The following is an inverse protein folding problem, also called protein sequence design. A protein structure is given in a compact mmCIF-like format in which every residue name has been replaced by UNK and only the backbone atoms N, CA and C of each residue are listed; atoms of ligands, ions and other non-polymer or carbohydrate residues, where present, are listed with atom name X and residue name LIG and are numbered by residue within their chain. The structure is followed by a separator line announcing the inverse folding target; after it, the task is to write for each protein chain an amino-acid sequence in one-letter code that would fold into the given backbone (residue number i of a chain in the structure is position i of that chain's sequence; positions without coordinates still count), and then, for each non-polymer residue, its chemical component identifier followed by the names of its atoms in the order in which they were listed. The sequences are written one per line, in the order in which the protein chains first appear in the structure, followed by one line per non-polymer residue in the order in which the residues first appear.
data_IF_880772801284
#
_entry.id   IF_880772801284
#
_cell.length_a   1.000
_cell.length_b   1.000
_cell.length_c   1.000
_cell.angle_alpha   90.00
_cell.angle_beta   90.00
_cell.angle_gamma   90.00
#
_symmetry.space_group_name_H-M   'P 1'
#
loop_
_entity.id
_entity.type
_entity.pdbx_description
1 polymer ?
#
# COMPACT_ATOMS: atom_id res chain seq x y z
N UNK A 1 -3.50 67.47 2.38
CA UNK A 1 -2.38 66.74 3.13
C UNK A 1 -2.84 65.52 3.81
N UNK A 2 -4.03 65.90 4.78
CA UNK A 2 -4.51 64.90 5.49
C UNK A 2 -5.51 63.83 4.40
N UNK A 3 -6.32 64.49 4.08
CA UNK A 3 -6.76 63.74 2.88
C UNK A 3 -6.83 62.83 2.14
N UNK A 4 -4.90 63.57 1.38
CA UNK A 4 -4.27 62.77 0.48
C UNK A 4 -3.83 61.51 1.04
N UNK A 5 -3.10 61.83 2.25
CA UNK A 5 -2.56 60.74 3.12
C UNK A 5 -3.39 59.71 2.82
N UNK A 6 -4.80 59.55 3.05
CA UNK A 6 -5.82 58.88 4.25
C UNK A 6 -6.61 58.27 2.75
N UNK A 7 -6.72 58.50 0.77
CA UNK A 7 -6.79 58.27 0.26
C UNK A 7 -5.85 57.08 -0.47
N UNK A 8 -3.89 57.63 -0.02
CA UNK A 8 -2.77 56.61 -0.64
C UNK A 8 -3.52 55.45 0.39
N UNK A 9 -3.56 55.25 1.52
CA UNK A 9 -3.71 54.17 2.73
C UNK A 9 -4.88 53.46 2.38
N UNK A 10 -6.02 53.82 1.86
CA UNK A 10 -7.00 53.31 1.47
C UNK A 10 -6.80 52.62 0.20
N UNK A 11 -6.06 53.59 -1.12
CA UNK A 11 -5.23 52.38 -2.02
C UNK A 11 -4.47 51.54 -2.10
N UNK A 12 -3.46 51.79 -1.36
CA UNK A 12 -2.92 50.63 -0.80
C UNK A 12 -3.38 49.49 -0.57
N UNK A 13 -4.20 49.70 0.65
CA UNK A 13 -4.83 48.93 1.63
C UNK A 13 -5.60 48.32 0.34
N UNK A 14 -6.63 48.78 -0.18
CA UNK A 14 -7.50 48.25 -1.39
C UNK A 14 -6.95 47.03 -2.69
N UNK A 15 -5.78 47.52 -3.33
CA UNK A 15 -4.29 47.22 -3.94
C UNK A 15 -3.92 46.04 -3.66
N UNK A 16 -3.52 45.84 -1.90
CA UNK A 16 -2.81 44.81 -1.21
C UNK A 16 -3.85 43.73 -0.86
N UNK A 17 -5.37 44.15 -1.04
CA UNK A 17 -6.30 42.76 -0.18
C UNK A 17 -6.71 42.56 -1.75
N UNK A 18 -6.56 43.38 -3.08
CA UNK A 18 -7.26 42.53 -3.88
C UNK A 18 -6.06 41.79 -4.32
N UNK A 19 -4.72 42.22 -4.48
CA UNK A 19 -3.73 41.25 -4.88
C UNK A 19 -3.74 39.78 -3.80
N UNK A 20 -4.17 40.35 -2.39
CA UNK A 20 -4.11 38.67 -1.81
C UNK A 20 -5.10 37.66 -2.18
N UNK A 21 -6.26 38.36 -2.52
CA UNK A 21 -7.18 37.76 -3.38
C UNK A 21 -7.29 37.32 -4.57
N UNK A 22 -6.46 37.60 -5.14
CA UNK A 22 -6.38 37.17 -6.96
C UNK A 22 -5.16 36.56 -7.22
N UNK A 23 -3.83 36.90 -6.26
CA UNK A 23 -2.95 36.15 -6.49
C UNK A 23 -2.69 34.57 -6.07
N UNK A 24 -2.31 33.31 -6.79
CA UNK A 24 -1.73 32.38 -6.28
C UNK A 24 -0.48 32.51 -5.99
N UNK A 25 -0.02 31.53 -4.88
CA UNK A 25 1.17 31.05 -4.28
C UNK A 25 1.87 30.86 -5.75
N UNK A 26 3.33 30.39 -5.41
CA UNK A 26 3.87 30.18 -6.40
C UNK A 26 4.52 28.33 -5.37
N UNK A 27 4.38 27.30 -6.47
CA UNK A 27 4.65 26.35 -6.05
C UNK A 27 5.84 25.96 -5.24
N UNK A 28 5.87 24.92 -4.14
CA UNK A 28 7.02 24.49 -3.51
C UNK A 28 8.06 23.82 -4.10
N UNK A 29 9.65 24.17 -4.56
CA UNK A 29 9.86 23.74 -4.95
C UNK A 29 10.41 22.10 -4.93
N UNK A 30 9.91 21.37 -4.40
CA UNK A 30 9.85 20.14 -3.12
C UNK A 30 8.65 19.70 -3.87
N UNK A 31 7.61 20.24 -3.51
CA UNK A 31 5.80 19.99 -4.24
C UNK A 31 6.28 19.68 -5.84
N UNK A 32 6.65 20.58 -6.34
CA UNK A 32 7.30 20.36 -8.06
C UNK A 32 7.98 18.95 -8.39
N UNK A 33 8.76 18.71 -7.89
CA UNK A 33 9.90 17.92 -7.76
C UNK A 33 8.67 16.46 -7.78
N UNK A 34 8.05 16.20 -6.43
CA UNK A 34 6.71 15.22 -6.71
C UNK A 34 6.24 14.95 -7.80
N UNK A 35 5.66 16.51 -7.82
CA UNK A 35 4.68 16.09 -9.24
C UNK A 35 4.96 15.51 -10.72
N UNK A 36 6.53 15.34 -10.55
CA UNK A 36 7.05 15.02 -11.80
C UNK A 36 7.44 13.43 -11.67
N UNK A 37 7.54 12.78 -10.55
CA UNK A 37 7.99 11.62 -10.19
C UNK A 37 6.93 10.54 -11.49
N UNK A 38 5.92 10.86 -11.37
CA UNK A 38 4.87 10.61 -12.20
C UNK A 38 5.15 10.22 -13.96
N UNK A 39 5.48 10.91 -14.15
CA UNK A 39 6.37 10.71 -15.44
C UNK A 39 6.82 9.63 -16.08
N UNK A 40 7.56 8.97 -15.24
CA UNK A 40 8.06 7.82 -15.64
C UNK A 40 7.41 7.05 -16.17
N UNK A 41 7.65 6.46 -17.33
CA UNK A 41 6.89 5.08 -17.84
C UNK A 41 7.76 3.93 -17.17
N UNK A 42 6.59 2.51 -17.40
CA UNK A 42 7.40 1.47 -17.04
C UNK A 42 8.51 1.18 -18.12
N UNK A 43 9.95 1.46 -17.55
CA UNK A 43 11.02 1.24 -19.47
C UNK A 43 10.63 0.06 -19.67
N UNK A 44 9.92 -1.05 -19.39
CA UNK A 44 10.82 -2.67 -19.83
C UNK A 44 9.50 -3.84 -19.49
N UNK A 45 9.40 -4.79 -19.89
CA UNK A 45 8.63 -5.95 -19.69
C UNK A 45 9.30 -6.88 -18.99
N UNK A 46 10.27 -6.42 -18.28
CA UNK A 46 10.61 -7.17 -16.94
C UNK A 46 10.16 -6.10 -15.66
N UNK A 47 9.11 -6.33 -15.82
CA UNK A 47 8.78 -5.34 -14.69
C UNK A 47 7.30 -6.24 -13.88
N UNK A 48 7.69 -6.53 -12.57
CA UNK A 48 6.44 -7.41 -12.40
C UNK A 48 5.12 -6.95 -12.62
N UNK A 49 4.93 -5.73 -12.53
CA UNK A 49 3.28 -4.70 -12.67
C UNK A 49 2.81 -5.53 -14.18
N UNK A 50 4.28 -5.19 -15.08
CA UNK A 50 3.83 -5.35 -16.06
C UNK A 50 3.31 -7.27 -16.72
N UNK A 51 4.20 -8.11 -15.93
CA UNK A 51 4.03 -8.94 -15.97
C UNK A 51 2.27 -9.81 -15.07
N UNK A 52 1.90 -9.71 -13.99
CA UNK A 52 0.63 -9.47 -13.72
C UNK A 52 -0.53 -8.78 -14.62
N UNK A 53 -0.01 -8.15 -15.10
CA UNK A 53 -0.94 -7.46 -16.68
C UNK A 53 -1.29 -8.60 -17.40
N UNK A 54 -0.21 -9.44 -17.53
CA UNK A 54 -0.79 -10.65 -18.84
C UNK A 54 -0.05 -11.82 -18.10
N UNK A 55 -0.80 -12.04 -16.69
CA UNK A 55 -0.67 -13.49 -15.87
C UNK A 55 -1.08 -14.55 -16.46
N UNK A 56 -0.59 -16.10 -16.38
CA UNK A 56 -0.81 -16.99 -17.22
C UNK A 56 -1.08 -17.07 -19.03
N UNK A 57 -0.74 -15.71 -19.02
CA UNK A 57 -0.33 -15.45 -21.03
C UNK A 57 0.92 -14.94 -20.91
N UNK A 58 2.60 -16.03 -20.90
CA UNK A 58 3.40 -15.79 -21.05
C UNK A 58 4.19 -15.53 -22.52
N UNK A 59 3.42 -15.68 -23.84
CA UNK A 59 3.32 -15.43 -25.02
C UNK A 59 4.13 -13.92 -25.42
N UNK A 60 5.51 -13.79 -25.92
CA UNK A 60 5.96 -12.86 -25.35
C UNK A 60 5.18 -11.36 -26.19
N UNK A 61 4.57 -11.78 -27.68
CA UNK A 61 3.56 -11.23 -28.57
C UNK A 61 2.40 -10.61 -27.47
N UNK A 62 2.08 -11.36 -26.72
CA UNK A 62 0.68 -10.39 -25.67
C UNK A 62 1.23 -10.12 -24.83
N UNK A 63 2.75 -10.26 -24.44
CA UNK A 63 3.18 -8.94 -22.57
C UNK A 63 3.16 -7.51 -24.04
N UNK A 64 4.04 -8.07 -25.50
CA UNK A 64 4.11 -6.30 -26.35
C UNK A 64 3.19 -5.63 -26.59
N UNK A 65 1.50 -6.92 -26.58
CA UNK A 65 0.30 -6.15 -26.59
C UNK A 65 -0.17 -5.12 -25.38
N UNK A 66 -0.08 -5.35 -24.63
CA UNK A 66 -0.34 -5.71 -23.22
C UNK A 66 0.61 -3.89 -22.86
N UNK A 67 2.11 -4.40 -22.91
CA UNK A 67 2.51 -3.22 -23.11
C UNK A 67 2.54 -1.93 -24.13
N UNK A 68 2.36 -2.11 -25.20
CA UNK A 68 2.07 -1.26 -25.99
C UNK A 68 0.54 -0.81 -25.62
N UNK A 69 -0.75 -1.03 -25.28
CA UNK A 69 -2.00 -0.58 -24.63
C UNK A 69 -1.47 0.36 -23.33
N UNK A 70 -0.64 0.31 -22.75
CA UNK A 70 -0.08 0.66 -21.38
C UNK A 70 0.97 2.15 -22.04
N UNK A 71 1.56 2.13 -22.62
CA UNK A 71 1.74 3.07 -23.23
C UNK A 71 1.25 4.17 -23.96
N UNK A 72 0.26 3.38 -24.52
CA UNK A 72 -0.89 4.22 -25.63
C UNK A 72 -1.58 4.92 -24.33
N UNK A 73 -2.36 4.29 -23.48
CA UNK A 73 -3.03 5.20 -22.31
C UNK A 73 -2.15 5.87 -21.48
N UNK A 74 -0.70 5.89 -21.38
CA UNK A 74 -0.40 6.86 -20.71
C UNK A 74 -0.14 8.10 -21.31
N UNK A 75 0.30 7.84 -22.70
CA UNK A 75 0.43 8.47 -23.65
C UNK A 75 -0.95 9.76 -23.51
N UNK A 76 -1.72 9.30 -24.23
CA UNK A 76 -3.28 9.92 -24.37
C UNK A 76 -3.83 10.49 -22.90
N UNK A 77 -2.90 10.06 -21.41
CA UNK A 77 -3.50 10.48 -20.12
C UNK A 77 -2.55 11.71 -20.19
N UNK A 78 -0.97 11.51 -20.60
CA UNK A 78 -0.43 12.66 -20.44
C UNK A 78 -0.69 14.10 -21.55
N UNK A 79 -1.62 13.68 -22.54
CA UNK A 79 -1.66 14.98 -23.56
C UNK A 79 -3.25 15.03 -23.53
N UNK A 80 -3.97 14.40 -22.74
CA UNK A 80 -5.25 15.03 -22.78
C UNK A 80 -5.85 15.61 -21.80
N UNK A 81 -4.71 15.73 -20.35
CA UNK A 81 -5.43 16.65 -19.08
C UNK A 81 -6.56 16.22 -18.61
N UNK A 82 -7.28 15.62 -19.38
CA UNK A 82 -8.78 14.73 -18.62
C UNK A 82 -8.64 13.06 -18.67
N UNK A 83 -8.85 12.46 -17.44
CA UNK A 83 -9.27 11.12 -17.01
C UNK A 83 -10.03 10.82 -18.26
N UNK A 84 -9.39 9.63 -19.32
CA UNK A 84 -10.63 9.30 -20.14
C UNK A 84 -11.97 8.45 -19.67
N UNK A 85 -13.01 8.31 -20.22
CA UNK A 85 -13.95 7.57 -19.02
C UNK A 85 -13.39 5.69 -19.29
N UNK A 86 -12.16 5.60 -19.59
CA UNK A 86 -11.96 4.13 -19.63
C UNK A 86 -11.50 3.89 -18.24
N UNK A 87 -12.07 2.43 -17.96
CA UNK A 87 -11.55 1.86 -16.55
C UNK A 87 -10.42 1.73 -16.84
N UNK A 88 -9.16 1.86 -15.74
CA UNK A 88 -8.25 0.97 -15.49
C UNK A 88 -7.92 -0.36 -15.74
N UNK A 89 -7.05 -0.51 -15.88
CA UNK A 89 -6.55 -1.94 -16.68
C UNK A 89 -6.29 -2.72 -14.97
N UNK A 90 -6.74 -3.67 -14.52
CA UNK A 90 -6.53 -4.35 -13.42
C UNK A 90 -5.31 -5.18 -13.33
N UNK A 91 -4.31 -5.35 -12.46
CA UNK A 91 -3.34 -6.53 -12.01
C UNK A 91 -3.47 -7.16 -10.70
N UNK A 92 -3.33 -8.51 -11.20
CA UNK A 92 -3.71 -9.27 -11.86
C UNK A 92 -5.20 -9.32 -12.13
N UNK A 93 -4.79 -9.64 -13.66
CA UNK A 93 -5.78 -9.39 -14.68
C UNK A 93 -6.57 -10.91 -14.79
N UNK A 94 -6.75 -11.31 -14.05
CA UNK A 94 -7.93 -13.05 -14.50
C UNK A 94 -9.10 -12.86 -14.18
N UNK A 95 -9.68 -12.46 -15.09
CA UNK A 95 -11.27 -12.51 -14.97
C UNK A 95 -12.01 -14.18 -14.84
N UNK A 96 -11.20 -15.35 -14.92
CA UNK A 96 -11.55 -16.41 -13.94
C UNK A 96 -11.48 -16.85 -12.47
N UNK A 97 -11.04 -15.72 -11.94
CA UNK A 97 -10.63 -15.73 -10.73
C UNK A 97 -12.46 -15.32 -9.69
N UNK A 98 -12.93 -14.42 -10.53
CA UNK A 98 -14.14 -13.36 -9.95
C UNK A 98 -15.25 -14.75 -8.90
N UNK A 99 -15.15 -16.06 -9.83
CA UNK A 99 -16.57 -16.88 -9.11
C UNK A 99 -15.73 -17.78 -7.54
N UNK A 100 -14.56 -17.37 -7.48
CA UNK A 100 -12.98 -18.25 -6.67
C UNK A 100 -12.89 -16.93 -5.50
N UNK A 101 -13.32 -15.66 -5.57
CA UNK A 101 -12.91 -14.60 -4.47
C UNK A 101 -13.85 -14.78 -3.52
N UNK A 102 -15.26 -15.51 -3.18
CA UNK A 102 -15.97 -15.41 -2.23
C UNK A 102 -16.13 -16.77 -1.89
N UNK A 103 -15.14 -17.62 -2.55
CA UNK A 103 -15.46 -18.91 -2.56
C UNK A 103 -15.15 -19.81 -0.93
N UNK A 104 -15.73 -20.51 -0.20
CA UNK A 104 -15.29 -20.63 1.00
C UNK A 104 -14.48 -21.84 1.60
N UNK A 105 -13.75 -22.62 0.14
CA UNK A 105 -12.96 -23.14 0.20
C UNK A 105 -11.37 -22.89 -0.19
N UNK A 106 -11.41 -20.93 -0.19
CA UNK A 106 -9.97 -20.40 -0.21
C UNK A 106 -10.10 -19.40 0.57
N UNK A 107 -10.30 -20.14 2.02
CA UNK A 107 -10.33 -19.86 3.26
C UNK A 107 -8.61 -19.20 4.21
N UNK A 108 -9.12 -18.77 5.14
CA UNK A 108 -8.00 -18.14 5.53
C UNK A 108 -7.16 -19.38 6.45
N UNK A 109 -5.80 -19.37 6.43
CA UNK A 109 -5.40 -21.62 6.88
C UNK A 109 -5.33 -21.05 8.43
N UNK A 110 -5.86 -19.86 8.93
CA UNK A 110 -5.62 -19.58 10.58
C UNK A 110 -7.05 -19.93 10.90
N UNK A 111 -8.26 -19.85 10.29
CA UNK A 111 -9.64 -20.61 10.47
C UNK A 111 -9.30 -21.62 10.63
N UNK A 112 -10.44 -22.62 12.32
CA UNK A 112 -9.72 -23.54 12.54
C UNK A 112 -10.18 -25.05 11.74
N UNK A 113 -11.28 -24.61 10.62
CA UNK A 113 -11.99 -25.54 9.54
C UNK A 113 -11.34 -25.50 8.79
N UNK A 114 -10.85 -24.49 7.85
CA UNK A 114 -10.11 -24.64 6.53
C UNK A 114 -9.20 -25.65 6.15
N UNK A 115 -8.49 -26.33 6.91
CA UNK A 115 -7.86 -26.88 6.92
C UNK A 115 -8.78 -28.75 6.20
N UNK A 116 -9.13 -28.88 6.97
CA UNK A 116 -10.50 -29.90 7.35
C UNK A 116 -11.29 -29.63 5.73
N UNK A 117 -11.72 -28.83 5.62
CA UNK A 117 -12.05 -28.36 4.43
C UNK A 117 -11.65 -28.70 3.18
N UNK A 118 -10.83 -27.85 3.30
CA UNK A 118 -9.27 -27.96 1.94
C UNK A 118 -9.24 -30.15 2.25
N UNK A 119 -9.48 -30.49 2.97
CA UNK A 119 -9.18 -32.27 2.64
C UNK A 119 -10.62 -32.82 2.09
N UNK A 120 -11.40 -32.25 2.94
CA UNK A 120 -12.63 -33.10 2.22
C UNK A 120 -12.92 -32.79 0.63
N UNK A 121 -12.22 -31.54 -0.05
CA UNK A 121 -12.52 -30.92 -1.18
C UNK A 121 -11.39 -31.14 -2.27
N UNK A 122 -10.08 -32.42 -1.60
CA UNK A 122 -8.90 -32.17 -2.22
C UNK A 122 -9.13 -32.49 -3.66
N UNK A 123 -10.05 -33.44 -4.47
CA UNK A 123 -10.20 -33.99 -5.77
C UNK A 123 -11.01 -32.85 -6.46
N UNK A 124 -11.70 -32.00 -6.55
CA UNK A 124 -11.93 -30.64 -6.93
C UNK A 124 -10.82 -28.67 -6.80
N UNK A 125 -10.37 -29.36 -5.77
CA UNK A 125 -9.47 -28.42 -5.16
C UNK A 125 -8.02 -28.60 -6.37
N UNK A 126 -7.95 -29.60 -6.50
CA UNK A 126 -6.95 -30.69 -7.34
C UNK A 126 -7.17 -30.13 -9.02
N UNK A 127 -8.63 -29.76 -9.49
CA UNK A 127 -8.54 -29.57 -10.48
C UNK A 127 -8.08 -28.25 -10.82
N UNK A 128 -9.58 -27.49 -10.05
CA UNK A 128 -8.97 -25.68 -9.85
C UNK A 128 -7.25 -25.77 -9.87
N UNK A 129 -6.41 -26.00 -9.17
CA UNK A 129 -5.07 -25.71 -9.16
C UNK A 129 -4.85 -26.31 -10.57
N UNK A 130 -4.65 -27.32 -10.96
CA UNK A 130 -4.33 -27.81 -12.73
C UNK A 130 -4.86 -26.65 -13.67
N UNK A 131 -6.02 -26.20 -13.14
CA UNK A 131 -6.57 -24.98 -14.57
C UNK A 131 -5.70 -23.99 -14.25
N UNK A 132 -5.60 -23.73 -13.17
CA UNK A 132 -4.55 -22.39 -13.06
C UNK A 132 -3.38 -22.39 -13.05
N UNK A 133 -2.66 -23.66 -13.07
CA UNK A 133 -1.33 -23.92 -13.27
C UNK A 133 -0.06 -22.88 -13.86
N UNK A 134 -0.83 -22.41 -14.79
CA UNK A 134 0.14 -21.29 -16.26
C UNK A 134 -0.14 -20.01 -15.13
N UNK A 135 -0.99 -19.51 -14.47
CA UNK A 135 -1.31 -18.29 -13.90
C UNK A 135 -0.53 -18.57 -12.62
N UNK A 136 -0.35 -19.55 -11.99
CA UNK A 136 0.91 -20.06 -10.91
C UNK A 136 2.19 -20.10 -11.31
N UNK A 137 2.95 -20.70 -12.28
CA UNK A 137 4.17 -20.79 -12.58
C UNK A 137 4.49 -19.52 -13.01
N UNK A 138 4.04 -18.55 -13.78
CA UNK A 138 3.96 -17.26 -14.14
C UNK A 138 4.57 -15.94 -13.11
N UNK A 139 2.99 -16.74 -11.93
CA UNK A 139 3.30 -15.50 -10.58
C UNK A 139 4.65 -16.20 -9.70
N UNK A 140 4.58 -17.08 -9.73
CA UNK A 140 6.00 -17.57 -8.92
C UNK A 140 7.08 -17.13 -9.83
N UNK A 141 7.34 -17.10 -11.08
CA UNK A 141 8.27 -16.86 -12.28
C UNK A 141 9.09 -15.27 -11.82
N UNK A 142 7.91 -14.46 -10.83
CA UNK A 142 8.24 -12.78 -10.80
C UNK A 142 9.17 -12.71 -9.88
N UNK A 143 9.58 -13.35 -9.20
CA UNK A 143 10.92 -13.53 -8.23
C UNK A 143 12.00 -13.17 -9.15
N UNK A 144 12.10 -13.78 -10.06
CA UNK A 144 13.43 -13.22 -10.95
C UNK A 144 13.29 -12.17 -11.92
N UNK A 145 12.64 -11.26 -11.95
CA UNK A 145 12.07 -9.90 -12.02
C UNK A 145 13.30 -9.11 -11.54
N UNK A 146 14.10 -7.34 -11.79
CA UNK A 146 14.67 -7.31 -11.34
C UNK A 146 14.02 -5.43 -10.93
N UNK A 147 12.71 -5.36 -11.56
CA UNK A 147 11.82 -4.50 -11.15
C UNK A 147 10.38 -4.73 -10.63
N UNK A 148 10.07 -4.03 -9.60
CA UNK A 148 8.76 -4.25 -8.96
C UNK A 148 8.19 -2.81 -8.99
N UNK A 149 8.18 -2.01 -9.87
CA UNK A 149 7.99 -0.72 -9.53
C UNK A 149 5.95 -0.55 -10.26
N UNK A 150 5.30 0.02 -9.41
CA UNK A 150 3.78 -0.44 -9.51
C UNK A 150 3.57 0.48 -10.92
N UNK A 151 2.52 0.00 -11.23
CA UNK A 151 1.88 0.45 -12.95
C UNK A 151 1.41 1.98 -12.57
N UNK A 152 1.31 2.96 -13.46
CA UNK A 152 0.46 4.25 -13.23
C UNK A 152 -0.82 4.19 -13.08
N UNK A 153 -1.48 4.40 -12.02
CA UNK A 153 -2.69 4.20 -11.41
C UNK A 153 -3.84 5.01 -11.63
N UNK A 154 -3.50 5.97 -12.81
CA UNK A 154 -4.41 6.34 -13.80
C UNK A 154 -4.57 4.88 -14.99
N UNK A 155 -3.96 4.42 -15.03
CA UNK A 155 -3.57 3.18 -16.23
C UNK A 155 -4.12 1.95 -16.25
N UNK A 156 -3.47 1.70 -14.63
CA UNK A 156 -3.92 0.40 -14.34
C UNK A 156 -3.42 0.34 -12.79
N UNK A 157 -4.51 -0.34 -12.11
CA UNK A 157 -4.49 -0.30 -10.69
C UNK A 157 -4.11 -2.29 -10.06
N UNK A 158 -3.76 -2.06 -9.52
CA UNK A 158 -3.47 -3.09 -8.36
C UNK A 158 -5.07 -3.34 -7.94
N UNK A 159 -5.69 -4.71 -8.35
CA UNK A 159 -6.76 -5.54 -7.41
C UNK A 159 -6.16 -6.42 -6.24
N UNK A 160 -6.61 -5.84 -5.23
CA UNK A 160 -5.80 -6.48 -4.11
C UNK A 160 -6.42 -7.99 -3.84
N UNK A 161 -7.73 -7.89 -4.21
CA UNK A 161 -8.50 -9.43 -4.49
C UNK A 161 -8.08 -10.31 -4.64
N UNK A 162 -7.43 -10.10 -6.15
CA UNK A 162 -7.08 -11.18 -7.07
C UNK A 162 -5.38 -11.04 -6.77
N UNK A 163 -4.82 -10.29 -6.30
CA UNK A 163 -3.59 -10.68 -5.73
C UNK A 163 -3.38 -11.85 -4.45
N UNK A 164 -4.36 -11.23 -3.19
CA UNK A 164 -4.61 -12.35 -2.47
C UNK A 164 -5.00 -13.58 -2.59
N UNK A 165 -6.17 -13.70 -3.81
CA UNK A 165 -6.51 -15.22 -4.21
C UNK A 165 -5.15 -16.01 -4.53
N UNK A 166 -4.16 -15.25 -5.54
CA UNK A 166 -3.26 -15.72 -5.83
C UNK A 166 -2.13 -16.24 -4.56
N UNK A 167 -2.28 -15.28 -3.81
CA UNK A 167 -0.82 -16.26 -2.36
C UNK A 167 -1.52 -17.60 -1.84
N UNK A 168 -3.17 -17.35 -1.91
CA UNK A 168 -4.44 -18.78 -1.13
C UNK A 168 -4.08 -19.61 -1.83
N UNK A 169 -4.07 -19.36 -3.55
CA UNK A 169 -4.29 -20.20 -4.50
C UNK A 169 -2.79 -21.48 -4.46
N UNK A 170 -1.96 -20.47 -4.54
CA UNK A 170 -0.61 -21.29 -4.51
C UNK A 170 0.01 -22.01 -3.00
N UNK A 171 -0.61 -21.22 -2.02
CA UNK A 171 -0.67 -21.43 -0.16
C UNK A 171 -1.47 -23.12 -0.37
N UNK A 172 -2.66 -23.24 -1.34
CA UNK A 172 -2.97 -24.28 -1.08
C UNK A 172 -2.62 -25.46 -1.66
N UNK A 173 -1.87 -25.42 -2.90
CA UNK A 173 -0.89 -26.38 -3.81
C UNK A 173 0.48 -26.46 -3.31
N UNK A 174 1.05 -25.58 -2.44
CA UNK A 174 2.12 -25.93 -1.26
C UNK A 174 1.44 -26.76 -0.24
N UNK A 175 0.27 -26.31 0.49
CA UNK A 175 -0.58 -27.11 1.57
C UNK A 175 -0.59 -28.42 1.42
N UNK A 176 -1.70 -28.88 0.25
CA UNK A 176 -1.13 -30.49 -1.06
C UNK A 176 0.09 -30.90 -1.04
N UNK A 177 1.02 -30.33 -0.95
CA UNK A 177 2.66 -31.03 -1.21
C UNK A 177 3.14 -31.16 0.17
N UNK A 178 2.78 -30.36 1.16
CA UNK A 178 2.83 -31.33 2.70
C UNK A 178 2.15 -32.61 2.74
N UNK A 179 0.54 -32.45 2.94
CA UNK A 179 -0.26 -33.75 2.98
C UNK A 179 0.45 -34.65 2.11
N UNK A 180 0.86 -34.37 1.25
CA UNK A 180 1.36 -35.70 0.04
C UNK A 180 2.70 -35.99 0.52
N UNK A 181 3.46 -35.53 1.57
CA UNK A 181 4.76 -35.99 1.94
C UNK A 181 5.81 -35.00 0.84
N UNK A 182 5.75 -34.07 0.05
CA UNK A 182 6.75 -33.73 -0.89
C UNK A 182 7.15 -32.51 -0.39
N UNK A 183 7.97 -33.01 0.94
CA UNK A 183 8.11 -31.65 2.14
C UNK A 183 9.63 -30.55 1.12
N UNK A 184 10.28 -31.15 0.87
CA UNK A 184 11.27 -30.45 0.15
C UNK A 184 10.73 -29.37 -0.95
N UNK A 185 9.58 -29.98 -1.12
CA UNK A 185 8.84 -29.21 -2.70
C UNK A 185 7.96 -27.79 -1.76
N UNK A 186 7.20 -28.54 -0.88
CA UNK A 186 6.61 -27.44 -0.48
C UNK A 186 7.38 -26.19 0.56
N UNK A 187 8.42 -26.45 0.99
CA UNK A 187 9.57 -25.35 1.96
C UNK A 187 10.12 -24.86 0.40
N UNK A 188 10.55 -24.68 -0.35
CA UNK A 188 10.91 -24.56 -1.59
C UNK A 188 10.05 -23.10 -1.89
N UNK A 189 8.81 -23.61 -1.93
CA UNK A 189 7.76 -22.88 -2.81
C UNK A 189 7.14 -21.81 -1.91
N UNK A 190 7.06 -22.71 -0.52
CA UNK A 190 6.87 -21.67 0.62
C UNK A 190 8.01 -20.71 0.54
N UNK A 191 8.96 -21.08 0.76
CA UNK A 191 10.13 -20.09 0.59
C UNK A 191 10.01 -19.26 -0.29
N UNK A 192 10.04 -19.17 -1.55
CA UNK A 192 9.69 -18.81 -2.64
C UNK A 192 8.72 -17.54 -2.34
N UNK A 193 7.57 -17.88 -2.06
CA UNK A 193 6.15 -17.05 -1.85
C UNK A 193 6.83 -16.40 -1.18
N UNK A 194 6.96 -16.49 -0.09
CA UNK A 194 7.29 -15.42 0.89
C UNK A 194 8.05 -14.32 0.47
N UNK A 195 9.46 -14.48 -0.15
CA UNK A 195 10.40 -13.74 -1.00
C UNK A 195 9.69 -13.08 -1.66
N UNK A 196 8.87 -13.59 -2.56
CA UNK A 196 8.42 -12.69 -3.67
C UNK A 196 7.51 -11.57 -2.75
N UNK A 197 6.71 -11.73 -2.42
CA UNK A 197 5.49 -11.16 -0.92
C UNK A 197 6.50 -10.21 -0.64
N UNK A 198 7.69 -10.53 -0.13
CA UNK A 198 8.44 -9.64 0.49
C UNK A 198 9.30 -8.16 -0.52
N UNK A 199 9.60 -9.14 -1.42
CA UNK A 199 10.12 -8.03 -2.72
C UNK A 199 9.23 -6.98 -3.20
N UNK A 200 7.81 -7.44 -3.45
CA UNK A 200 6.79 -6.61 -3.31
C UNK A 200 6.53 -5.35 -2.37
N UNK A 201 6.41 -5.93 -1.19
CA UNK A 201 6.55 -5.22 0.17
C UNK A 201 7.88 -4.15 -0.04
N UNK A 202 8.88 -4.52 -0.19
CA UNK A 202 10.12 -3.30 -0.01
C UNK A 202 9.91 -2.78 -1.31
N UNK A 203 10.00 -3.37 -2.64
CA UNK A 203 10.22 -2.15 -4.07
C UNK A 203 8.96 -1.40 -4.57
N UNK A 204 8.02 -2.42 -4.42
CA UNK A 204 6.75 -1.33 -5.07
C UNK A 204 6.68 -0.47 -4.52
N UNK A 205 6.07 0.92 -4.68
CA UNK A 205 5.68 1.70 -4.47
C UNK A 205 4.24 2.06 -4.44
N UNK A 206 3.21 0.52 -4.32
CA UNK A 206 1.77 0.53 -4.12
C UNK A 206 1.68 0.14 -2.79
N UNK A 207 0.54 1.08 -2.03
CA UNK A 207 0.13 0.80 -0.43
C UNK A 207 -0.26 -0.95 -0.75
N UNK A 208 -1.31 -1.28 -1.48
CA UNK A 208 -1.91 -2.53 -1.52
C UNK A 208 -0.98 -3.51 -1.53
N UNK A 209 0.50 -3.31 -2.15
CA UNK A 209 1.44 -4.52 -1.79
C UNK A 209 1.82 -4.04 -0.35
N UNK A 210 2.09 -2.98 0.69
CA UNK A 210 2.37 -3.44 2.19
C UNK A 210 1.50 -4.38 2.70
N UNK A 211 0.17 -3.81 2.26
CA UNK A 211 -1.19 -4.54 2.91
C UNK A 211 -1.33 -5.97 2.94
N UNK A 212 -0.82 -6.01 1.50
CA UNK A 212 -1.31 -7.95 1.05
C UNK A 212 0.11 -8.63 1.85
N UNK A 213 1.38 -7.93 2.19
CA UNK A 213 2.18 -8.81 2.90
C UNK A 213 1.56 -8.91 4.01
N UNK A 214 1.44 -8.10 4.93
CA UNK A 214 0.60 -8.02 6.56
C UNK A 214 -0.27 -9.08 6.74
N UNK A 215 -1.50 -9.42 5.28
CA UNK A 215 -2.38 -10.32 5.56
C UNK A 215 -1.60 -11.90 4.89
N UNK A 216 -0.84 -11.77 4.05
CA UNK A 216 -0.59 -13.68 3.74
C UNK A 216 0.52 -13.98 4.46
N UNK A 217 1.20 -13.27 5.32
CA UNK A 217 1.46 -13.67 6.58
C UNK A 217 0.98 -14.09 7.51
N UNK A 218 0.05 -13.51 8.11
CA UNK A 218 -1.03 -14.02 9.29
C UNK A 218 -1.58 -15.15 8.60
N UNK A 219 -2.54 -15.25 7.27
CA UNK A 219 -3.76 -15.82 6.73
C UNK A 219 -2.95 -17.19 6.21
N UNK A 220 -1.84 -17.16 5.66
CA UNK A 220 -1.05 -18.18 4.63
C UNK A 220 0.07 -19.07 5.29
N UNK A 221 1.56 -17.90 4.99
CA UNK A 221 2.83 -17.96 5.68
C UNK A 221 2.66 -18.94 7.32
N UNK A 222 2.11 -18.22 7.97
CA UNK A 222 2.15 -18.94 9.09
C UNK A 222 2.08 -19.87 9.92
N UNK A 223 0.33 -20.16 8.56
CA UNK A 223 -0.15 -21.68 9.12
C UNK A 223 0.66 -22.56 7.93
N UNK A 224 1.06 -22.27 7.33
CA UNK A 224 2.26 -23.75 6.06
C UNK A 224 3.45 -23.49 7.12
N UNK A 225 4.44 -22.58 7.71
CA UNK A 225 5.18 -22.51 8.36
C UNK A 225 4.84 -23.73 9.81
N UNK A 226 4.03 -23.56 10.44
CA UNK A 226 3.74 -24.47 11.35
C UNK A 226 3.79 -25.88 10.97
N UNK A 227 2.73 -26.37 10.26
CA UNK A 227 2.40 -26.78 9.15
C UNK A 227 3.92 -27.86 8.65
N UNK A 228 4.81 -26.94 8.23
CA UNK A 228 5.75 -28.16 7.45
C UNK A 228 6.95 -28.26 8.65
N UNK A 229 7.04 -27.56 9.73
CA UNK A 229 7.97 -28.00 10.89
C UNK A 229 7.28 -28.90 11.32
N UNK A 230 6.08 -29.59 11.70
CA UNK A 230 6.16 -31.07 11.98
C UNK A 230 6.20 -32.25 11.30
N UNK A 231 7.03 -31.74 9.91
CA UNK A 231 7.41 -33.05 9.14
C UNK A 231 8.60 -33.51 9.74
N UNK A 232 9.23 -34.20 9.81
CA UNK A 232 10.73 -34.75 9.67
C UNK A 232 11.71 -34.40 8.93
N UNK A 233 11.23 -34.23 7.84
CA UNK A 233 12.48 -33.34 6.65
C UNK A 233 12.60 -31.72 6.90
N UNK A 234 11.84 -31.44 7.90
CA UNK A 234 12.08 -30.00 7.90
C UNK A 234 13.08 -29.45 8.10
N UNK A 235 13.89 -28.30 7.24
CA UNK A 235 14.49 -27.33 7.51
C UNK A 235 14.83 -25.96 8.01
N UNK A 236 14.50 -25.44 8.52
CA UNK A 236 15.08 -24.15 9.87
C UNK A 236 15.67 -23.25 8.64
N UNK A 237 16.86 -23.67 8.06
CA UNK A 237 17.52 -22.92 7.38
C UNK A 237 17.34 -22.46 6.44
N UNK A 238 16.78 -22.63 5.52
CA UNK A 238 16.20 -22.21 4.59
C UNK A 238 15.18 -20.93 4.97
N UNK A 239 14.48 -20.63 5.40
CA UNK A 239 13.63 -20.11 6.03
C UNK A 239 14.08 -18.62 6.51
N UNK A 240 15.83 -18.53 6.79
CA UNK A 240 16.26 -17.81 7.83
C UNK A 240 16.37 -16.36 7.05
N UNK A 241 16.66 -15.99 5.63
CA UNK A 241 16.55 -14.99 4.81
C UNK A 241 15.23 -14.46 4.50
N UNK A 242 14.34 -15.06 4.33
CA UNK A 242 13.19 -14.74 4.00
C UNK A 242 12.34 -14.20 5.61
N UNK A 243 12.10 -14.54 6.24
CA UNK A 243 12.12 -14.37 7.70
C UNK A 243 12.55 -13.46 8.65
N UNK A 244 13.93 -12.85 8.31
CA UNK A 244 14.49 -11.98 8.87
C UNK A 244 13.90 -10.57 9.58
N UNK A 245 13.84 -10.26 10.47
CA UNK A 245 13.28 -8.22 10.87
C UNK A 245 13.44 -7.87 9.60
N UNK A 246 12.23 -7.43 9.15
CA UNK A 246 12.30 -5.97 8.17
C UNK A 246 13.49 -5.14 8.47
N UNK A 247 13.87 -4.14 7.73
CA UNK A 247 14.74 -3.50 7.65
C UNK A 247 14.01 -1.70 7.62
N UNK A 248 14.64 -0.54 8.26
CA UNK A 248 13.72 0.52 8.24
C UNK A 248 13.65 0.89 6.89
N UNK A 249 14.50 0.61 5.84
CA UNK A 249 14.23 0.79 4.25
C UNK A 249 12.99 -0.13 3.80
N UNK A 250 12.79 -1.72 4.07
CA UNK A 250 11.39 -1.77 3.86
C UNK A 250 10.42 -1.25 4.61
N UNK A 251 10.41 -0.51 5.77
CA UNK A 251 9.53 -0.64 6.43
C UNK A 251 8.65 1.02 5.98
N UNK A 252 9.97 2.06 5.18
CA UNK A 252 9.62 2.80 4.63
C UNK A 252 8.19 3.05 3.59
N UNK A 253 7.23 3.92 4.09
CA UNK A 253 6.47 3.96 2.81
C UNK A 253 6.58 5.48 2.22
N UNK A 254 7.72 6.62 2.36
CA UNK A 254 8.19 7.91 1.60
C UNK A 254 7.95 7.33 0.25
N UNK A 255 7.74 6.73 -0.53
CA UNK A 255 7.86 6.71 -2.17
C UNK A 255 6.26 6.14 -2.25
N UNK A 256 5.57 5.91 -1.50
CA UNK A 256 4.58 5.63 -1.57
C UNK A 256 3.74 6.95 -1.01
N UNK A 257 4.48 7.99 -0.64
CA UNK A 257 3.36 9.05 0.17
C UNK A 257 3.84 9.72 -1.35
N UNK A 258 5.16 10.29 -1.96
CA UNK A 258 5.29 10.63 -2.91
C UNK A 258 4.30 10.65 -4.11
N UNK A 259 4.14 9.33 -4.25
CA UNK A 259 3.36 8.64 -5.49
C UNK A 259 2.02 9.59 -5.20
N UNK A 260 1.23 8.89 -3.78
CA UNK A 260 -0.14 9.58 -3.36
C UNK A 260 0.05 10.75 -3.42
N UNK A 261 0.51 11.94 -3.44
CA UNK A 261 0.79 13.13 -3.48
C UNK A 261 0.27 13.44 -4.61
N UNK A 262 1.50 12.98 -6.04
CA UNK A 262 1.56 13.06 -7.03
C UNK A 262 -0.03 12.92 -7.70
N UNK A 263 -0.22 11.83 -7.59
CA UNK A 263 -1.57 11.30 -8.10
C UNK A 263 -2.83 11.93 -7.56
N UNK A 264 -3.16 12.34 -6.80
CA UNK A 264 -3.80 13.38 -6.07
C UNK A 264 -3.95 15.04 -6.46
N UNK A 265 -2.69 15.42 -6.47
CA UNK A 265 -2.29 16.47 -7.43
C UNK A 265 -3.01 16.13 -8.65
N UNK A 266 -2.64 15.76 -9.21
CA UNK A 266 -2.71 15.34 -10.77
C UNK A 266 -4.94 15.03 -10.99
N UNK A 267 -5.36 14.48 -10.30
CA UNK A 267 -6.96 14.37 -9.78
C UNK A 267 -7.57 15.69 -9.88
N UNK A 268 -6.97 16.44 -9.35
CA UNK A 268 -7.04 17.90 -8.71
C UNK A 268 -6.87 18.46 -10.23
N UNK A 269 -6.01 18.47 -10.89
CA UNK A 269 -5.51 19.20 -11.88
C UNK A 269 -7.13 18.92 -13.23
N UNK A 270 -6.91 17.38 -13.50
CA UNK A 270 -7.81 16.90 -14.53
C UNK A 270 -9.23 17.28 -13.94
N UNK A 271 -9.63 17.30 -13.13
CA UNK A 271 -11.00 17.92 -12.47
C UNK A 271 -10.85 19.29 -12.79
N UNK A 272 -10.39 19.81 -12.79
CA UNK A 272 -10.35 21.32 -12.87
C UNK A 272 -10.32 21.96 -14.39
N UNK A 273 -9.68 21.14 -15.26
CA UNK A 273 -9.60 21.24 -16.91
C UNK A 273 -11.12 20.94 -17.63
N UNK A 274 -11.79 19.63 -16.93
CA UNK A 274 -13.18 19.55 -17.18
C UNK A 274 -13.86 20.53 -16.69
N UNK A 275 -13.98 21.13 -15.71
CA UNK A 275 -15.15 22.42 -15.28
C UNK A 275 -14.26 23.47 -16.50
N UNK A 276 -13.19 23.76 -16.46
CA UNK A 276 -12.97 24.94 -17.52
C UNK A 276 -13.59 25.05 -18.83
N UNK A 277 -13.44 23.89 -19.48
CA UNK A 277 -14.25 24.01 -20.70
C UNK A 277 -16.09 23.86 -20.67
N UNK A 278 -16.29 24.35 -19.32
CA UNK A 278 -17.65 24.10 -19.18
C UNK A 278 -17.84 25.38 -18.58
N UNK A 279 -17.03 26.33 -17.82
CA UNK A 279 -17.66 27.36 -17.40
C UNK A 279 -17.60 28.90 -17.77
N UNK A 280 -16.13 28.53 -19.46
CA UNK A 280 -15.76 29.21 -19.70
C UNK A 280 -16.96 30.76 -20.76
N UNK A 281 -18.05 30.82 -20.11
CA UNK A 281 -18.97 31.86 -20.54
C UNK A 281 -18.80 33.54 -20.48
N UNK A 282 -18.37 33.86 -19.31
CA UNK A 282 -18.04 35.06 -18.91
C UNK A 282 -17.56 35.69 -17.61
N UNK A 283 -17.07 36.54 -18.01
CA UNK A 283 -15.45 37.79 -17.37
C UNK A 283 -16.21 37.37 -15.50
N UNK A 284 -17.11 37.77 -15.18
CA UNK A 284 -17.64 37.47 -13.70
C UNK A 284 -17.57 36.01 -13.40
N UNK A 285 -17.75 34.98 -14.17
CA UNK A 285 -17.31 33.60 -13.84
C UNK A 285 -16.01 33.33 -13.52
N UNK A 286 -15.10 33.56 -14.46
CA UNK A 286 -13.84 33.69 -14.49
C UNK A 286 -13.12 34.24 -13.08
N UNK A 287 -13.23 35.76 -12.69
CA UNK A 287 -13.03 36.33 -11.65
C UNK A 287 -13.13 35.49 -10.15
N UNK A 288 -14.34 35.64 -10.50
CA UNK A 288 -15.20 34.31 -9.19
C UNK A 288 -14.16 33.00 -9.03
N UNK A 289 -13.90 32.67 -9.94
CA UNK A 289 -12.89 31.17 -10.08
C UNK A 289 -11.50 31.48 -9.31
N UNK A 290 -10.89 32.50 -9.74
CA UNK A 290 -10.19 33.03 -9.14
C UNK A 290 -9.44 33.63 -7.98
N UNK A 291 -11.05 33.71 -7.11
CA UNK A 291 -10.88 33.74 -5.73
C UNK A 291 -10.79 32.70 -5.26
N UNK A 292 -12.26 31.87 -5.72
CA UNK A 292 -12.55 30.92 -4.85
C UNK A 292 -11.49 29.19 -5.14
N UNK A 293 -10.70 29.43 -5.86
CA UNK A 293 -9.64 28.66 -6.06
C UNK A 293 -8.33 28.92 -6.57
N UNK A 294 -7.59 28.65 -5.90
CA UNK A 294 -5.71 28.56 -5.88
C UNK A 294 -5.16 27.29 -6.57
N UNK A 295 -4.56 27.20 -7.34
CA UNK A 295 -3.83 25.57 -7.21
C UNK A 295 -2.90 25.47 -6.59
N UNK A 296 -1.73 26.35 -7.12
CA UNK A 296 -0.55 26.06 -5.77
C UNK A 296 -0.88 26.10 -4.38
N UNK A 297 -1.62 27.21 -3.90
CA UNK A 297 -1.76 26.99 -3.04
C UNK A 297 -2.49 26.06 -2.15
N UNK A 298 -3.10 25.28 -2.88
CA UNK A 298 -4.01 24.00 -2.64
C UNK A 298 -2.92 22.88 -2.72
N UNK A 299 -2.12 22.77 -3.99
CA UNK A 299 -1.58 21.60 -4.13
C UNK A 299 0.03 22.12 -2.76
N UNK A 300 0.53 23.07 -2.29
CA UNK A 300 1.35 23.64 -1.42
C UNK A 300 0.73 22.65 -0.04
N UNK A 301 -0.73 22.89 0.32
CA UNK A 301 -1.42 22.32 1.42
C UNK A 301 -1.43 20.97 1.56
N UNK A 302 -1.54 20.49 0.25
CA UNK A 302 -1.54 18.97 0.12
C UNK A 302 -0.66 18.27 0.44
N UNK A 303 0.73 19.15 -0.46
CA UNK A 303 2.52 18.48 -0.22
C UNK A 303 2.86 18.90 1.51
N UNK A 304 2.06 19.79 2.25
CA UNK A 304 2.29 19.92 3.55
C UNK A 304 2.07 18.46 4.31
N UNK A 305 0.45 18.11 4.61
CA UNK A 305 0.07 17.38 4.57
C UNK A 305 0.75 15.62 4.50
N UNK A 306 1.18 15.41 3.34
CA UNK A 306 1.89 14.59 2.76
C UNK A 306 3.14 14.42 3.51
N UNK A 307 4.18 15.54 3.68
CA UNK A 307 5.37 15.83 4.28
C UNK A 307 5.08 15.06 5.51
N UNK A 308 4.02 15.79 6.52
CA UNK A 308 4.21 15.20 8.04
C UNK A 308 4.22 13.71 7.65
N UNK A 309 4.10 12.49 6.70
CA UNK A 309 3.59 11.05 6.53
C UNK A 309 5.11 10.37 6.45
N UNK A 310 6.13 11.48 6.08
CA UNK A 310 7.26 10.73 6.06
C UNK A 310 8.32 10.45 6.89
N UNK A 311 8.24 9.20 6.77
CA UNK A 311 9.02 8.13 8.06
C UNK A 311 10.50 9.06 8.02
N UNK A 312 11.23 9.80 8.91
CA UNK A 312 12.51 10.20 9.14
C UNK A 312 13.50 9.25 9.05
N UNK A 313 14.69 9.74 8.64
CA UNK A 313 15.89 8.18 7.61
C UNK A 313 16.68 8.09 8.78
N UNK A 314 16.64 8.37 10.14
CA UNK A 314 17.43 8.39 11.27
C UNK A 314 16.05 7.39 12.46
N UNK A 315 15.00 7.39 11.70
CA UNK A 315 14.30 7.32 13.42
C UNK A 315 14.39 5.34 13.64
N UNK A 316 14.36 5.21 14.66
CA UNK A 316 14.44 3.52 15.11
C UNK A 316 13.09 2.96 15.31
N UNK A 317 13.02 1.32 15.56
CA UNK A 317 11.77 0.79 15.36
C UNK A 317 11.06 1.09 16.58
N UNK A 318 11.49 1.50 17.81
CA UNK A 318 10.94 1.77 19.06
C UNK A 318 10.03 3.40 18.92
N UNK A 319 10.94 4.02 18.26
CA UNK A 319 10.28 5.64 17.68
C UNK A 319 9.29 5.16 16.75
N UNK A 320 9.29 4.52 16.16
CA UNK A 320 8.30 4.38 14.85
C UNK A 320 6.97 4.20 15.48
N UNK A 321 6.54 3.30 16.41
CA UNK A 321 5.35 3.59 17.15
C UNK A 321 4.78 5.07 17.45
N UNK A 322 5.80 5.58 18.48
CA UNK A 322 5.55 6.91 18.32
C UNK A 322 5.25 8.38 17.50
N UNK A 323 6.30 7.75 16.57
CA UNK A 323 5.99 8.35 15.00
C UNK A 323 4.28 7.96 14.41
N UNK A 324 3.77 7.06 14.71
CA UNK A 324 2.83 6.80 14.51
C UNK A 324 1.83 7.27 15.13
N UNK A 325 1.44 7.21 16.19
CA UNK A 325 0.67 7.65 17.19
C UNK A 325 0.99 9.65 17.16
N UNK A 326 1.34 10.06 16.48
CA UNK A 326 2.15 11.66 16.07
C UNK A 326 1.35 11.89 14.68
N UNK A 327 1.69 11.62 14.25
CA UNK A 327 0.21 11.35 13.27
C UNK A 327 -0.50 11.06 13.39
N UNK A 328 -1.70 9.96 13.80
CA UNK A 328 -2.69 10.05 14.45
C UNK A 328 -3.62 11.40 14.60
N UNK A 329 -2.77 11.02 15.73
CA UNK A 329 -2.74 12.51 16.41
C UNK A 329 -3.21 13.80 16.15
N UNK A 330 -2.39 13.75 15.54
CA UNK A 330 -2.10 15.27 14.12
C UNK A 330 -3.36 15.87 13.21
N UNK A 331 -3.46 14.13 12.66
CA UNK A 331 -4.95 14.25 11.78
C UNK A 331 -6.46 14.18 12.32
N UNK A 332 -6.20 13.89 13.69
CA UNK A 332 -7.46 13.96 14.74
C UNK A 332 -7.31 15.31 15.26
N UNK A 333 -6.50 16.19 15.36
CA UNK A 333 -6.66 17.44 15.60
C UNK A 333 -6.96 18.42 14.59
N UNK A 334 -6.34 17.96 13.40
CA UNK A 334 -6.89 18.98 12.04
C UNK A 334 -8.46 18.70 12.43
N UNK A 335 -8.85 17.23 12.12
CA UNK A 335 -10.50 17.18 11.91
C UNK A 335 -11.02 18.18 13.12
N UNK A 336 -10.43 17.98 14.09
CA UNK A 336 -11.35 18.35 15.45
C UNK A 336 -11.73 19.86 15.26
N UNK A 337 -10.39 20.53 15.20
CA UNK A 337 -10.32 22.08 14.48
C UNK A 337 -11.24 22.72 13.45
N UNK A 338 -11.23 21.76 12.54
CA UNK A 338 -12.40 21.58 11.58
C UNK A 338 -13.49 21.84 11.64
N UNK A 339 -14.00 20.63 12.62
CA UNK A 339 -15.39 20.10 12.75
C UNK A 339 -15.92 21.79 13.91
N UNK A 340 -15.11 21.64 15.26
CA UNK A 340 -15.31 22.76 16.15
C UNK A 340 -15.52 24.25 15.57
N UNK A 341 -15.22 25.09 14.51
CA UNK A 341 -15.27 26.11 14.05
C UNK A 341 -15.06 26.04 12.17
N UNK A 342 -15.77 25.39 11.68
CA UNK A 342 -16.14 25.85 10.31
C UNK A 342 -15.91 27.01 9.65
N UNK A 343 -16.47 27.64 10.38
CA UNK A 343 -16.97 29.45 10.24
C UNK A 343 -15.53 30.22 9.34
N UNK A 344 -14.76 29.98 10.75
CA UNK A 344 -13.10 30.50 11.01
C UNK A 344 -12.26 29.93 9.98
N UNK A 345 -12.66 28.26 10.00
CA UNK A 345 -11.45 27.80 8.76
C UNK A 345 -12.16 28.32 7.28
N UNK A 346 -13.23 28.39 6.90
CA UNK A 346 -13.78 28.78 6.05
C UNK A 346 -13.15 30.60 5.82
N UNK A 347 -13.10 31.47 6.81
CA UNK A 347 -12.46 32.71 6.63
C UNK A 347 -11.28 32.55 6.23
N UNK A 348 -10.25 32.17 7.14
CA UNK A 348 -9.09 31.85 7.16
C UNK A 348 -8.25 31.13 5.39
N UNK A 349 -9.24 30.56 4.88
CA UNK A 349 -8.93 30.22 3.71
C UNK A 349 -10.40 30.55 2.47
N UNK A 350 -10.64 31.96 2.57
CA UNK A 350 -11.79 33.06 1.83
C UNK A 350 -11.50 32.94 0.11
N UNK A 351 -9.75 32.79 0.42
CA UNK A 351 -9.48 33.02 -1.33
C UNK A 351 -9.00 31.68 -1.44
N UNK A 352 -9.63 30.63 -1.06
CA UNK A 352 -9.59 29.37 -1.46
C UNK A 352 -10.43 27.88 -1.28
N UNK A 353 -11.09 28.45 -0.56
CA UNK A 353 -12.64 28.23 -0.44
C UNK A 353 -12.86 26.89 -1.19
N UNK A 354 -12.96 26.26 -2.03
CA UNK A 354 -12.97 25.48 -3.60
C UNK A 354 -11.61 24.43 -3.35
N UNK A 355 -10.26 24.97 -3.71
CA UNK A 355 -9.45 24.04 -3.29
C UNK A 355 -9.17 23.33 -1.85
N UNK A 356 -9.73 23.66 -1.12
CA UNK A 356 -9.72 22.92 0.25
C UNK A 356 -10.65 21.90 -0.04
N UNK A 357 -12.28 22.33 0.23
CA UNK A 357 -12.96 21.86 -0.41
C UNK A 357 -12.40 20.14 -1.23
N UNK A 358 -12.04 20.56 -2.46
CA UNK A 358 -11.20 19.25 -3.51
C UNK A 358 -10.04 18.81 -2.42
N UNK A 359 -9.22 19.43 -1.98
CA UNK A 359 -8.08 18.57 -1.38
C UNK A 359 -9.23 17.64 0.37
N UNK A 360 -9.84 18.30 0.86
CA UNK A 360 -10.82 17.39 1.54
C UNK A 360 -11.45 16.19 0.67
N UNK A 361 -11.42 15.82 0.00
CA UNK A 361 -12.83 14.87 -1.31
C UNK A 361 -11.31 14.40 -1.58
N UNK A 362 -10.31 14.68 -2.58
CA UNK A 362 -8.89 13.77 -2.80
C UNK A 362 -8.17 13.42 -1.87
N UNK A 363 -8.11 13.98 -1.09
CA UNK A 363 -7.23 13.25 0.15
C UNK A 363 -8.01 12.48 0.90
N UNK A 364 -9.01 11.65 1.16
CA UNK A 364 -9.59 10.34 1.81
C UNK A 364 -7.94 10.05 2.78
N UNK A 365 -8.51 10.63 4.46
CA UNK A 365 -7.74 10.02 5.34
C UNK A 365 -6.81 9.10 4.82
N UNK A 366 -5.75 9.74 4.96
CA UNK A 366 -4.18 9.18 4.74
C UNK A 366 -4.16 8.01 5.67
N UNK A 367 -3.74 6.85 5.06
CA UNK A 367 -4.04 5.64 6.38
C UNK A 367 -2.11 5.45 7.18
N UNK A 368 -2.25 5.97 7.96
CA UNK A 368 -0.96 5.34 8.71
C UNK A 368 -1.36 3.61 8.82
N UNK A 369 0.09 3.27 8.69
CA UNK A 369 0.09 1.84 8.35
C UNK A 369 1.34 1.40 9.19
N UNK A 370 1.98 1.97 9.63
CA UNK A 370 3.24 1.89 10.59
C UNK A 370 3.22 0.78 11.43
N UNK A 371 1.67 0.96 12.10
CA UNK A 371 1.27 0.13 13.21
C UNK A 371 1.05 -1.40 12.82
N UNK A 372 0.89 -1.24 11.96
CA UNK A 372 0.48 -2.35 10.64
C UNK A 372 1.56 -3.20 10.35
N UNK A 373 2.42 -2.19 10.06
CA UNK A 373 3.60 -2.89 10.05
C UNK A 373 5.07 -3.68 10.64
N UNK A 374 4.62 -2.80 11.93
CA UNK A 374 5.21 -3.36 13.04
C UNK A 374 4.40 -4.37 13.68
N UNK A 375 2.92 -4.11 13.61
CA UNK A 375 2.78 -6.05 13.79
C UNK A 375 3.20 -7.23 12.66
N UNK A 376 3.24 -6.71 11.46
CA UNK A 376 3.77 -7.85 10.72
C UNK A 376 5.14 -7.90 10.94
N UNK A 377 6.25 -7.22 11.51
CA UNK A 377 7.59 -7.13 11.55
C UNK A 377 7.86 -8.31 13.09
N UNK A 378 7.18 -8.05 14.09
CA UNK A 378 7.33 -8.24 15.25
C UNK A 378 6.48 -9.71 15.08
N UNK A 379 6.02 -10.41 14.17
CA UNK A 379 5.09 -11.84 13.85
C UNK A 379 6.25 -12.91 13.06
N UNK A 380 6.99 -12.14 12.18
CA UNK A 380 7.88 -12.17 11.46
C UNK A 380 9.05 -13.00 12.41
N UNK A 381 9.36 -11.70 13.20
CA UNK A 381 10.40 -12.25 14.64
C UNK A 381 10.35 -13.15 15.36
N UNK A 382 8.66 -13.49 15.77
CA UNK A 382 8.27 -14.80 16.72
C UNK A 382 8.28 -15.70 15.35
N UNK A 383 7.88 -16.05 14.19
CA UNK A 383 7.90 -16.95 13.14
C UNK A 383 9.15 -17.48 12.71
N UNK A 384 10.39 -16.82 13.09
CA UNK A 384 11.75 -16.98 12.71
C UNK A 384 12.30 -17.89 13.58
N UNK A 385 12.19 -17.05 14.84
CA UNK A 385 12.53 -17.67 16.03
C UNK A 385 12.16 -19.52 16.28
N UNK A 386 10.47 -19.30 16.30
CA UNK A 386 9.55 -20.74 16.75
C UNK A 386 9.95 -21.46 15.40
N UNK A 387 10.33 -21.34 14.30
CA UNK A 387 10.75 -22.12 13.30
C UNK A 387 12.13 -23.13 13.92
N UNK A 388 13.14 -22.35 14.45
CA UNK A 388 14.25 -22.57 14.80
C UNK A 388 14.15 -23.41 15.77
N UNK A 389 13.21 -23.01 16.95
CA UNK A 389 13.08 -23.83 18.30
C UNK A 389 12.69 -25.21 18.37
N UNK A 390 13.61 -26.24 18.57
CA UNK A 390 13.60 -27.55 18.28
C UNK A 390 12.95 -28.36 20.00
N UNK A 391 12.55 -27.40 21.22
CA UNK A 391 12.49 -27.98 22.18
C UNK A 391 11.29 -28.42 22.58
N UNK A 392 10.80 -28.95 23.96
CA UNK A 392 9.46 -29.41 23.93
C UNK A 392 8.56 -27.93 24.55
N UNK A 393 7.27 -28.25 24.81
CA UNK A 393 6.06 -26.95 25.17
C UNK A 393 6.87 -26.51 26.48
N UNK A 394 7.41 -27.17 27.37
CA UNK A 394 7.90 -26.59 28.55
C UNK A 394 9.32 -25.69 28.31
N UNK A 395 9.84 -25.78 28.09
CA UNK A 395 11.47 -25.19 27.36
C UNK A 395 10.81 -23.90 26.72
N UNK A 396 9.94 -24.31 25.98
CA UNK A 396 9.24 -22.89 25.20
C UNK A 396 8.92 -21.69 25.99
N UNK A 397 8.20 -22.06 27.42
CA UNK A 397 8.14 -21.14 28.54
C UNK A 397 9.42 -20.30 29.11
N UNK A 398 10.31 -21.51 28.96
CA UNK A 398 11.39 -20.69 29.14
C UNK A 398 12.29 -19.60 28.60
N UNK A 399 12.14 -20.25 27.44
CA UNK A 399 12.96 -19.73 26.20
C UNK A 399 12.24 -18.60 25.37
N UNK A 400 10.62 -18.18 25.67
CA UNK A 400 10.25 -16.50 24.87
C UNK A 400 10.65 -15.92 25.63
N UNK A 401 10.84 -15.64 26.97
CA UNK A 401 11.33 -15.02 27.64
C UNK A 401 12.95 -14.03 27.08
N UNK A 402 13.53 -14.87 26.28
CA UNK A 402 14.53 -14.63 25.62
C UNK A 402 14.32 -13.44 24.16
N UNK A 403 13.21 -13.61 23.35
CA UNK A 403 12.68 -12.87 22.66
C UNK A 403 12.40 -11.35 22.65
N UNK A 404 12.87 -10.35 22.68
CA UNK A 404 12.69 -9.30 22.49
C UNK A 404 12.43 -8.88 21.42
N UNK A 405 10.89 -8.01 21.86
CA UNK A 405 10.08 -7.02 21.08
C UNK A 405 11.17 -5.83 20.23
N UNK A 406 11.73 -5.84 19.13
CA UNK A 406 12.52 -4.35 18.87
C UNK A 406 11.53 -3.35 18.92
N UNK A 407 10.16 -3.20 19.31
CA UNK A 407 10.38 -1.61 19.40
C UNK A 407 9.21 -1.08 20.84
N UNK A 408 9.21 -2.22 21.44
CA UNK A 408 8.71 -1.96 22.70
C UNK A 408 9.87 -2.27 23.69
N UNK A 409 10.63 -3.13 23.58
CA UNK A 409 11.65 -3.99 24.56
C UNK A 409 10.89 -4.68 25.79
N UNK A 410 9.94 -5.17 25.34
CA UNK A 410 9.57 -6.10 26.24
C UNK A 410 9.74 -7.77 25.74
N UNK A 411 10.05 -8.51 26.53
CA UNK A 411 9.99 -9.76 26.18
C UNK A 411 8.61 -10.61 25.41
N UNK A 412 8.88 -12.02 25.10
CA UNK A 412 7.49 -12.35 24.15
C UNK A 412 7.00 -13.15 25.48
N UNK A 413 5.80 -13.44 25.04
CA UNK A 413 4.99 -14.01 26.44
C UNK A 413 4.01 -14.99 25.89
N UNK A 414 3.86 -15.87 26.81
CA UNK A 414 2.68 -16.79 26.29
C UNK A 414 1.31 -16.43 26.63
N UNK A 415 0.39 -16.39 25.31
CA UNK A 415 -0.98 -16.15 26.01
C UNK A 415 -1.51 -16.93 24.94
N UNK A 416 -2.54 -17.56 26.47
CA UNK A 416 -3.50 -18.89 25.71
C UNK A 416 -2.55 -20.11 24.94
N UNK A 417 -1.64 -20.56 25.30
CA UNK A 417 -0.93 -21.16 24.24
C UNK A 417 -0.10 -21.10 23.46
N UNK A 418 -0.45 -19.29 23.17
CA UNK A 418 0.44 -19.01 21.81
C UNK A 418 1.33 -18.37 22.64
N UNK A 419 2.71 -18.05 21.60
CA UNK A 419 3.77 -17.15 21.73
C UNK A 419 3.03 -15.95 21.25
N UNK A 420 3.70 -14.64 22.04
CA UNK A 420 2.87 -13.97 21.44
C UNK A 420 4.23 -12.05 22.41
N UNK A 421 3.96 -11.65 21.09
CA UNK A 421 4.26 -9.74 21.50
C UNK A 421 3.10 -8.73 22.04
N UNK A 422 3.67 -8.01 22.55
CA UNK A 422 2.56 -6.80 22.79
C UNK A 422 2.83 -5.96 22.08
N UNK A 423 2.38 -5.22 20.99
CA UNK A 423 2.07 -4.04 20.43
C UNK A 423 1.17 -3.05 20.78
N UNK A 424 0.83 -1.89 21.62
CA UNK A 424 -0.42 -1.04 21.56
C UNK A 424 -1.44 -1.84 22.45
N UNK A 425 -0.95 -2.74 23.39
CA UNK A 425 -1.93 -3.60 24.44
C UNK A 425 -2.44 -4.79 23.46
N UNK A 426 -2.46 -5.06 22.00
CA UNK A 426 -2.67 -5.92 21.06
C UNK A 426 -2.13 -7.00 20.98
N UNK A 427 -1.99 -8.29 21.38
CA UNK A 427 -1.34 -9.16 21.02
C UNK A 427 -1.28 -9.89 19.65
N UNK A 428 0.16 -10.19 19.30
CA UNK A 428 0.90 -10.47 18.02
C UNK A 428 1.10 -12.25 18.15
N UNK A 429 0.69 -12.70 18.13
CA UNK A 429 0.87 -14.41 18.37
C UNK A 429 1.38 -15.09 17.18
N UNK A 430 1.85 -16.14 17.23
CA UNK A 430 2.38 -17.21 16.63
C UNK A 430 2.04 -18.70 17.30
N UNK A 431 0.81 -19.09 17.14
CA UNK A 431 0.78 -20.42 17.63
C UNK A 431 1.62 -21.46 18.08
N UNK A 432 1.93 -21.93 19.09
CA UNK A 432 3.16 -22.81 19.38
C UNK A 432 3.07 -24.56 19.60
N UNK A 433 1.65 -24.76 18.72
CA UNK A 433 1.18 -26.13 19.46
C UNK A 433 0.60 -26.50 17.77
#
# INVERSE_FOLDING_TARGET
MKKTLVSIVVLTGLLSFSYYMLADQALKPQASAWLNSFAEQMKNNNNASVRLLSLGKSDPSYQNTILETYHERLEQFNNSELLSNEKAMQYPNVSQFEPFLSNPLFCNFTAPDCFPRLNENSDYLGIVLTEFQPELLDFMSLIELDSFEAANPFIAELNLDNLIFLYKLKGTEIYFDIENNNIQKAMNDLKNLIALNRVFFEKSDDLLNKISFSINAENVFQALLIKLKRSEEFDASQFTKVLQPLSLGEMSVNQIQVRSYAKNARLIKAGLAARKVNTDRSMLSRLWHRIIYKENMTLNSMFDDYLMLLMPSDITKPELLTFSALIESSMREKELANSENPWFHKLKNISNTTGIALKDVVMPRQVDIYEAIAELDSRLQLLAWFIQFNGDSGELHEEASSIVNEYTGLSATMINGDLCHLINKKPICVPSQ
#
